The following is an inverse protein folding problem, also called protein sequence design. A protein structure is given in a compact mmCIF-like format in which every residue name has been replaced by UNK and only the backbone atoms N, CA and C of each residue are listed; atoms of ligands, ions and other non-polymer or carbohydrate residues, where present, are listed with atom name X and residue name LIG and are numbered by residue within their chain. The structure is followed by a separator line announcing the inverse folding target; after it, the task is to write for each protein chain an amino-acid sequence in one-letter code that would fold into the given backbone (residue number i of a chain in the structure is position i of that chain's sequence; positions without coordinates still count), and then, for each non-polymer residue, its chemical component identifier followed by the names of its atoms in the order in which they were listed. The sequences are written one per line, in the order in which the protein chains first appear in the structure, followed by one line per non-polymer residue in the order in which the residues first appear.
data_IF_954546539262
#
_entry.id   IF_954546539262
#
_cell.length_a   1.000
_cell.length_b   1.000
_cell.length_c   1.000
_cell.angle_alpha   90.00
_cell.angle_beta   90.00
_cell.angle_gamma   90.00
#
_symmetry.space_group_name_H-M   'P 1'
#
loop_
_entity.id
_entity.type
_entity.pdbx_description
1 polymer ?
#
# COMPACT_ATOMS: atom_id res chain seq x y z
N UNK A 1 14.78 28.81 -29.29
CA UNK A 1 13.20 28.56 -28.56
C UNK A 1 13.66 27.99 -27.14
N UNK A 2 13.42 28.85 -26.25
CA UNK A 2 13.15 29.31 -24.70
C UNK A 2 12.74 27.67 -23.72
N UNK A 3 13.05 26.96 -23.28
CA UNK A 3 13.71 26.21 -22.48
C UNK A 3 12.93 27.12 -20.75
N UNK A 4 11.64 28.19 -21.37
CA UNK A 4 11.14 28.31 -20.59
C UNK A 4 9.58 27.51 -19.75
N UNK A 5 9.43 26.65 -20.36
CA UNK A 5 8.04 26.03 -20.05
C UNK A 5 8.13 24.73 -18.80
N UNK A 6 9.74 24.59 -18.97
CA UNK A 6 9.74 23.50 -17.86
C UNK A 6 10.01 23.65 -16.04
N UNK A 7 10.78 25.17 -15.89
CA UNK A 7 10.95 26.04 -15.11
C UNK A 7 10.03 25.90 -14.03
N UNK A 8 9.18 26.89 -15.16
CA UNK A 8 7.91 27.69 -14.09
C UNK A 8 6.95 26.15 -13.39
N UNK A 9 6.96 24.87 -14.68
CA UNK A 9 5.93 24.38 -13.53
C UNK A 9 6.42 23.40 -12.75
N UNK A 10 7.84 23.19 -12.65
CA UNK A 10 8.46 22.77 -11.39
C UNK A 10 8.73 23.84 -10.67
N UNK A 11 8.64 24.94 -10.26
CA UNK A 11 8.45 25.43 -9.42
C UNK A 11 7.27 25.53 -8.63
N UNK A 12 6.11 25.62 -9.82
CA UNK A 12 4.80 25.61 -9.44
C UNK A 12 4.55 24.12 -8.40
N UNK A 13 4.71 22.87 -9.31
CA UNK A 13 4.34 21.69 -8.52
C UNK A 13 5.34 22.28 -7.37
N UNK A 14 6.31 22.56 -7.45
CA UNK A 14 6.62 22.59 -5.57
C UNK A 14 6.10 23.42 -4.30
N UNK A 15 5.91 24.62 -4.97
CA UNK A 15 4.40 25.50 -4.35
C UNK A 15 3.73 24.66 -3.73
N UNK A 16 2.90 23.80 -4.76
CA UNK A 16 1.55 23.16 -4.79
C UNK A 16 1.72 21.93 -3.49
N UNK A 17 3.20 21.46 -3.59
CA UNK A 17 3.22 20.24 -2.45
C UNK A 17 3.47 20.99 -0.89
N UNK A 18 4.30 21.97 -0.89
CA UNK A 18 4.25 23.01 0.14
C UNK A 18 2.71 23.39 1.27
N UNK A 19 1.82 23.97 0.18
CA UNK A 19 0.78 24.04 0.79
C UNK A 19 -0.09 23.07 0.92
N UNK A 20 -0.35 22.03 0.42
CA UNK A 20 -0.78 20.84 0.16
C UNK A 20 -0.35 20.09 2.19
N UNK A 21 0.83 19.95 1.79
CA UNK A 21 1.48 19.62 3.65
C UNK A 21 1.16 20.41 4.77
N UNK A 22 1.10 22.00 4.62
CA UNK A 22 0.90 23.20 5.28
C UNK A 22 -1.00 22.88 5.84
N UNK A 23 -1.59 22.36 5.01
CA UNK A 23 -3.01 22.23 4.90
C UNK A 23 -3.34 20.84 5.76
N UNK A 24 -2.25 20.14 6.05
CA UNK A 24 -2.26 19.24 7.26
C UNK A 24 -3.47 17.88 7.48
N UNK A 25 -4.66 18.23 6.26
CA UNK A 25 -5.42 17.01 6.05
C UNK A 25 -5.03 15.53 5.41
N UNK A 26 -4.04 15.98 4.70
CA UNK A 26 -3.78 14.54 3.49
C UNK A 26 -4.53 14.24 2.89
N UNK A 27 -4.59 13.09 2.03
CA UNK A 27 -5.49 12.69 1.10
C UNK A 27 -6.57 12.22 1.35
N UNK A 28 -7.14 12.13 2.25
CA UNK A 28 -8.09 11.22 3.09
C UNK A 28 -9.25 12.68 3.30
N UNK A 29 -8.65 13.67 3.94
CA UNK A 29 -9.11 15.03 4.01
C UNK A 29 -9.56 15.67 2.87
N UNK A 30 -8.77 15.25 1.72
CA UNK A 30 -9.19 16.31 0.80
C UNK A 30 -10.53 15.52 -0.27
N UNK A 31 -10.60 14.13 -0.17
CA UNK A 31 -11.79 13.43 -0.66
C UNK A 31 -12.75 13.98 0.40
N UNK A 32 -12.93 14.00 2.07
CA UNK A 32 -13.80 13.94 2.46
C UNK A 32 -14.11 15.63 2.46
N UNK A 33 -13.44 16.86 2.33
CA UNK A 33 -13.68 18.03 1.82
C UNK A 33 -14.87 18.06 0.28
N UNK A 34 -14.93 17.23 -0.22
CA UNK A 34 -15.48 17.18 -1.10
C UNK A 34 -14.95 17.78 -2.59
N UNK A 35 -13.54 17.73 -2.75
CA UNK A 35 -12.66 18.59 -4.07
C UNK A 35 -12.95 17.31 -5.44
N UNK A 36 -13.69 18.27 -6.07
CA UNK A 36 -14.06 17.58 -7.38
C UNK A 36 -12.86 17.80 -8.69
N UNK A 37 -11.36 18.29 -8.07
CA UNK A 37 -10.10 18.25 -8.97
C UNK A 37 -8.91 18.12 -8.01
N UNK A 38 -8.07 16.43 -8.88
CA UNK A 38 -7.26 16.15 -8.11
C UNK A 38 -6.29 16.91 -8.31
N UNK A 39 -5.20 17.70 -7.34
CA UNK A 39 -4.57 18.63 -7.79
C UNK A 39 -3.42 17.91 -8.65
N UNK A 40 -2.25 18.88 -9.02
CA UNK A 40 -1.62 18.31 -9.93
C UNK A 40 -0.17 17.48 -9.43
N UNK A 41 0.40 18.01 -8.42
CA UNK A 41 1.20 16.85 -7.15
C UNK A 41 1.06 15.27 -7.51
N UNK A 42 -0.07 14.95 -7.57
CA UNK A 42 -0.80 13.77 -8.14
C UNK A 42 -0.66 13.26 -9.37
N UNK A 43 -0.48 14.15 -10.02
CA UNK A 43 -0.39 13.15 -11.61
C UNK A 43 0.92 12.89 -11.84
N UNK A 44 1.21 11.73 -12.57
CA UNK A 44 1.93 11.34 -12.86
C UNK A 44 2.49 11.18 -14.12
N UNK A 45 3.43 12.20 -14.75
CA UNK A 45 3.47 12.61 -16.38
C UNK A 45 4.00 11.49 -17.29
N UNK A 46 4.92 10.50 -16.58
CA UNK A 46 4.81 9.25 -17.05
C UNK A 46 3.67 7.74 -17.21
N UNK A 47 2.44 8.72 -16.98
CA UNK A 47 1.36 7.78 -17.01
C UNK A 47 1.02 7.65 -18.04
N UNK A 48 0.90 7.39 -18.89
CA UNK A 48 -0.25 7.16 -19.78
C UNK A 48 -1.06 6.23 -19.16
N UNK A 49 -2.45 6.53 -19.11
CA UNK A 49 -3.51 6.07 -18.74
C UNK A 49 -4.39 4.73 -19.61
N UNK A 50 -3.25 3.78 -19.36
CA UNK A 50 -3.51 2.51 -20.31
C UNK A 50 -3.26 1.58 -18.97
N UNK A 51 -4.67 1.69 -18.21
CA UNK A 51 -4.79 0.28 -17.52
C UNK A 51 -4.17 -0.73 -18.06
N UNK A 52 -3.10 -1.58 -18.18
CA UNK A 52 -3.19 -2.60 -18.86
C UNK A 52 -4.06 -3.53 -18.33
N UNK A 53 -4.84 -4.36 -18.94
CA UNK A 53 -5.52 -5.46 -18.28
C UNK A 53 -4.34 -6.40 -18.31
N UNK A 54 -4.77 -6.98 -16.84
CA UNK A 54 -3.91 -7.65 -16.57
C UNK A 54 -4.36 -9.01 -17.35
N UNK A 55 -3.17 -9.86 -17.90
CA UNK A 55 -3.59 -10.85 -18.56
C UNK A 55 -4.28 -12.01 -17.49
N UNK A 56 -5.44 -12.14 -18.27
CA UNK A 56 -6.77 -13.07 -17.48
C UNK A 56 -5.36 -14.65 -16.81
N UNK A 57 -4.75 -14.67 -17.21
CA UNK A 57 -4.05 -16.17 -16.83
C UNK A 57 -2.61 -16.33 -15.92
N UNK A 58 -2.49 -15.28 -15.02
CA UNK A 58 -1.54 -14.88 -13.84
C UNK A 58 -1.96 -14.88 -12.71
N UNK A 59 -2.03 -16.10 -11.94
CA UNK A 59 -2.73 -16.45 -10.82
C UNK A 59 -1.22 -16.44 -9.68
N UNK A 60 -0.53 -15.45 -9.14
CA UNK A 60 -0.18 -14.97 -7.98
C UNK A 60 -0.30 -16.20 -7.11
N UNK A 61 1.09 -16.79 -6.76
CA UNK A 61 0.87 -18.16 -6.18
C UNK A 61 0.89 -17.91 -4.78
N UNK A 62 -0.19 -18.89 -4.26
CA UNK A 62 -0.74 -18.94 -2.92
C UNK A 62 -0.12 -20.36 -2.03
N UNK A 63 0.62 -20.01 -1.12
CA UNK A 63 1.71 -20.85 -0.18
C UNK A 63 0.59 -21.17 1.05
N UNK A 64 -0.03 -22.35 1.62
CA UNK A 64 0.09 -22.28 2.76
C UNK A 64 1.52 -23.12 3.82
N UNK A 65 1.51 -22.15 4.66
CA UNK A 65 2.66 -22.60 5.93
C UNK A 65 2.47 -23.51 6.83
N UNK A 66 1.12 -23.29 7.29
CA UNK A 66 0.68 -24.23 8.14
C UNK A 66 0.66 -25.76 8.16
N UNK A 67 0.67 -26.39 6.87
CA UNK A 67 0.76 -28.10 6.58
C UNK A 67 1.72 -28.95 7.01
N UNK A 68 2.62 -28.65 8.15
CA UNK A 68 3.61 -29.52 8.28
C UNK A 68 4.87 -28.98 8.45
N UNK A 69 5.43 -27.63 8.19
CA UNK A 69 6.14 -27.08 8.19
C UNK A 69 7.21 -27.71 9.60
N UNK A 70 6.60 -27.84 10.60
CA UNK A 70 7.30 -28.17 11.64
C UNK A 70 6.79 -29.68 12.08
N UNK A 71 6.48 -30.16 11.53
CA UNK A 71 5.96 -31.45 11.21
C UNK A 71 6.93 -32.48 10.91
N UNK A 72 7.14 -31.99 9.80
CA UNK A 72 8.25 -32.78 9.13
C UNK A 72 9.36 -32.45 8.21
N UNK A 73 10.62 -32.59 8.29
CA UNK A 73 11.50 -32.24 7.57
C UNK A 73 11.08 -32.39 5.92
N UNK A 74 10.69 -33.39 5.55
CA UNK A 74 10.16 -33.59 4.32
C UNK A 74 9.02 -32.26 3.97
N UNK A 75 7.95 -32.28 4.45
CA UNK A 75 7.39 -30.96 4.34
C UNK A 75 7.88 -29.48 4.73
N UNK A 76 8.68 -29.18 5.28
CA UNK A 76 9.46 -28.15 5.41
C UNK A 76 10.29 -28.12 4.07
N UNK A 77 10.69 -28.93 3.25
CA UNK A 77 11.47 -28.92 2.16
C UNK A 77 10.71 -28.55 1.01
N UNK A 78 9.39 -29.10 0.89
CA UNK A 78 8.29 -29.00 -0.01
C UNK A 78 8.01 -27.70 -0.02
N UNK A 79 7.87 -27.11 0.98
CA UNK A 79 7.06 -25.31 1.47
C UNK A 79 8.38 -24.84 1.50
N UNK A 80 9.50 -25.15 1.14
CA UNK A 80 10.83 -23.97 0.78
C UNK A 80 10.64 -23.74 -0.55
N UNK A 81 10.46 -24.86 -1.13
CA UNK A 81 11.21 -25.10 -2.37
C UNK A 81 9.64 -24.11 -3.10
N UNK A 82 8.36 -24.46 -2.87
CA UNK A 82 7.23 -23.75 -3.25
C UNK A 82 7.77 -22.21 -3.16
N UNK A 83 8.26 -21.97 -1.59
CA UNK A 83 8.82 -20.21 -1.54
C UNK A 83 10.07 -19.50 -2.27
N UNK A 84 10.78 -20.69 -2.60
CA UNK A 84 11.93 -19.99 -3.43
C UNK A 84 11.39 -19.87 -5.19
N UNK A 85 10.48 -20.64 -5.33
CA UNK A 85 10.03 -20.71 -6.93
C UNK A 85 9.16 -19.26 -7.47
N UNK A 86 8.33 -19.24 -6.15
CA UNK A 86 7.53 -18.17 -6.29
C UNK A 86 7.79 -16.56 -5.92
N UNK A 87 9.46 -16.54 -5.06
CA UNK A 87 10.23 -15.73 -5.35
C UNK A 87 10.79 -14.90 -6.63
N UNK A 88 11.60 -16.43 -7.41
CA UNK A 88 12.05 -16.33 -8.35
C UNK A 88 11.32 -16.34 -9.37
N UNK A 89 9.78 -16.27 -9.54
CA UNK A 89 9.10 -16.29 -10.79
C UNK A 89 8.55 -15.06 -10.23
N UNK A 90 7.78 -14.57 -9.26
CA UNK A 90 6.98 -13.57 -9.01
C UNK A 90 7.54 -12.46 -8.42
N UNK A 91 8.81 -12.52 -7.44
CA UNK A 91 8.95 -11.59 -6.38
C UNK A 91 7.85 -11.84 -5.17
N UNK A 92 7.10 -12.47 -5.36
CA UNK A 92 6.15 -12.35 -3.92
C UNK A 92 5.16 -13.47 -4.08
N UNK A 93 4.57 -13.33 -3.01
CA UNK A 93 3.01 -15.03 -2.96
C UNK A 93 2.15 -14.52 -1.72
N UNK A 94 1.70 -14.99 -1.72
CA UNK A 94 -0.04 -14.88 -0.58
C UNK A 94 0.28 -16.39 0.22
N UNK A 95 0.59 -16.08 1.89
CA UNK A 95 0.24 -16.98 2.25
C UNK A 95 -1.35 -17.10 3.03
N UNK A 96 -1.98 -18.21 2.97
CA UNK A 96 -3.15 -18.58 3.73
C UNK A 96 -3.01 -18.23 5.28
N UNK A 97 -3.55 -17.29 5.49
CA UNK A 97 -3.21 -16.68 6.65
C UNK A 97 -4.13 -17.69 7.66
N UNK A 98 -3.21 -17.99 8.34
CA UNK A 98 -3.31 -17.97 9.97
C UNK A 98 -4.00 -17.52 10.44
N UNK A 99 -5.15 -17.87 11.01
CA UNK A 99 -6.10 -16.92 12.39
C UNK A 99 -4.99 -16.60 13.69
N UNK A 100 -4.33 -15.78 13.31
CA UNK A 100 -3.18 -15.07 14.15
C UNK A 100 -3.75 -15.43 15.91
N UNK A 101 -3.17 -16.52 16.44
CA UNK A 101 -3.24 -16.50 17.77
C UNK A 101 -2.21 -15.85 18.21
N UNK A 102 -2.47 -14.83 19.07
CA UNK A 102 -1.39 -13.55 19.82
C UNK A 102 -0.47 -14.63 20.49
N UNK A 103 0.86 -14.18 19.95
CA UNK A 103 1.93 -14.37 21.03
C UNK A 103 1.43 -13.42 22.02
N UNK A 104 1.99 -13.69 22.82
CA UNK A 104 1.51 -12.98 24.74
C UNK A 104 2.43 -11.60 24.19
N UNK A 105 0.80 -10.39 24.46
CA UNK A 105 0.99 -9.13 24.94
C UNK A 105 0.13 -8.28 24.28
N UNK A 106 -0.43 -8.27 22.83
CA UNK A 106 -1.42 -7.67 22.63
C UNK A 106 -3.04 -8.18 22.13
N UNK A 107 -3.91 -7.93 22.69
CA UNK A 107 -5.40 -8.41 22.51
C UNK A 107 -5.55 -8.17 21.16
N UNK A 108 -5.90 -8.31 20.32
CA UNK A 108 -6.46 -8.21 19.31
C UNK A 108 -6.40 -9.00 17.70
N UNK A 109 -7.70 -9.42 17.55
CA UNK A 109 -7.92 -10.25 16.60
C UNK A 109 -6.98 -9.50 14.67
N UNK A 110 -7.31 -9.65 13.63
CA UNK A 110 -6.76 -9.15 12.56
C UNK A 110 -7.77 -8.08 11.99
N UNK A 111 -8.97 -8.30 12.94
CA UNK A 111 -10.01 -7.25 12.59
C UNK A 111 -9.89 -6.18 13.27
N UNK A 112 -9.51 -6.44 14.63
CA UNK A 112 -8.79 -5.59 15.23
C UNK A 112 -8.04 -4.15 15.30
N UNK A 113 -7.10 -5.08 14.51
CA UNK A 113 -5.34 -4.21 13.57
C UNK A 113 -6.13 -3.16 13.24
N UNK A 114 -7.34 -3.85 11.92
CA UNK A 114 -7.74 -3.15 10.46
C UNK A 114 -9.01 -1.83 11.21
N UNK A 115 -9.49 -2.66 12.58
CA UNK A 115 -10.59 -1.44 12.59
C UNK A 115 -9.78 -0.57 13.24
N UNK A 116 -8.92 -0.60 14.01
CA UNK A 116 -7.86 0.39 14.67
C UNK A 116 -7.59 1.23 13.38
N UNK A 117 -6.50 0.52 12.58
CA UNK A 117 -6.05 1.52 11.43
C UNK A 117 -7.08 2.35 11.10
N UNK A 118 -8.17 1.92 10.77
CA UNK A 118 -9.27 2.81 10.17
C UNK A 118 -9.31 3.68 11.17
N UNK A 119 -9.80 3.71 12.72
CA UNK A 119 -9.92 4.53 13.44
C UNK A 119 -9.09 6.22 13.52
N UNK A 120 -7.55 5.36 13.57
CA UNK A 120 -7.02 6.16 13.50
C UNK A 120 -6.42 7.18 12.58
N UNK A 121 -7.14 6.65 11.04
CA UNK A 121 -7.05 7.33 10.06
C UNK A 121 -8.23 8.60 10.25
N UNK A 122 -9.50 8.41 11.10
CA UNK A 122 -10.59 9.31 11.31
C UNK A 122 -10.04 10.47 12.61
N UNK A 123 -9.18 9.35 13.10
CA UNK A 123 -9.05 10.72 13.80
C UNK A 123 -7.99 11.66 13.89
N UNK A 124 -6.93 11.16 12.74
CA UNK A 124 -5.70 12.45 12.09
C UNK A 124 -7.01 13.25 11.18
N UNK A 125 -8.19 13.29 10.68
CA UNK A 125 -8.92 13.83 10.02
C UNK A 125 -9.17 15.46 11.46
N UNK A 126 -9.36 15.22 12.32
CA UNK A 126 -10.25 16.53 13.08
C UNK A 126 -8.97 16.82 13.86
N UNK A 127 -7.69 16.53 13.86
CA UNK A 127 -6.56 17.17 14.46
C UNK A 127 -5.63 17.16 13.67
N UNK A 128 -5.28 18.40 12.78
CA UNK A 128 -3.66 18.30 11.83
C UNK A 128 -2.77 18.70 13.49
N UNK A 129 -1.81 18.12 12.70
CA UNK A 129 -0.72 17.89 13.74
C UNK A 129 0.08 19.25 13.80
N UNK A 130 -0.24 19.37 15.12
CA UNK A 130 0.55 19.80 15.63
C UNK A 130 2.37 19.50 15.81
N UNK A 131 3.02 20.54 15.64
CA UNK A 131 4.49 20.31 15.76
C UNK A 131 4.88 21.56 16.23
#
# INVERSE_FOLDING_TARGET
MESKGTLVDMLDRASEVKTFDEMKMGVKGLVEAGMTKIPRIFHNPLASVTTPKPPSTVRIPTIDLRGGVFDSEVTRQSVVAKVKEAMEKFGFFRQLTMGFHPCHGGNGSWDSWVSRARSRSEENVLQPRQN
#
